data_IF_460548677730
#
_entry.id   IF_460548677730
#
_cell.length_a   1.000
_cell.length_b   1.000
_cell.length_c   1.000
_cell.angle_alpha   90.00
_cell.angle_beta   90.00
_cell.angle_gamma   90.00
#
_symmetry.space_group_name_H-M   'P 1'
#
loop_
_entity.id
_entity.type
_entity.pdbx_description
1 polymer ?
#
# COMPACT_ATOMS: atom_id res chain seq x y z
N UNK A 1 -45.36 -5.34 70.81
CA UNK A 1 -45.68 -5.50 69.42
C UNK A 1 -45.26 -4.51 68.97
N UNK A 2 -43.97 -4.30 68.79
CA UNK A 2 -42.91 -3.44 67.82
C UNK A 2 -42.82 -3.79 66.71
N UNK A 3 -42.28 -3.15 65.77
CA UNK A 3 -41.79 -3.51 64.60
C UNK A 3 -42.52 -2.63 63.22
N UNK A 4 -42.50 -1.92 62.77
CA UNK A 4 -42.75 -1.63 61.55
C UNK A 4 -42.83 -0.28 61.39
N UNK A 5 -41.61 0.62 61.82
CA UNK A 5 -41.00 2.37 61.49
C UNK A 5 -39.68 2.32 61.01
N UNK A 6 -38.58 1.47 60.17
CA UNK A 6 -37.46 1.94 59.88
C UNK A 6 -36.98 1.41 58.68
N UNK A 7 -37.53 1.86 57.79
CA UNK A 7 -37.08 1.52 55.80
C UNK A 7 -37.24 2.28 55.35
N UNK A 8 -38.05 3.81 55.34
CA UNK A 8 -38.38 4.54 54.11
C UNK A 8 -37.39 5.67 54.23
N UNK A 9 -36.31 6.23 55.37
CA UNK A 9 -35.32 7.17 55.67
C UNK A 9 -34.44 7.25 54.66
N UNK A 10 -34.02 5.76 54.93
CA UNK A 10 -32.43 5.94 53.77
C UNK A 10 -32.79 5.63 52.06
N UNK A 11 -33.64 5.05 51.96
CA UNK A 11 -33.95 4.86 50.03
C UNK A 11 -34.14 6.70 49.59
N UNK A 12 -34.58 8.00 50.39
CA UNK A 12 -34.50 9.03 49.82
C UNK A 12 -32.80 9.75 50.11
N UNK A 13 -32.46 9.29 50.85
CA UNK A 13 -30.70 9.11 50.77
C UNK A 13 -29.69 9.56 49.77
N UNK A 14 -30.23 8.07 48.79
CA UNK A 14 -28.93 7.49 47.94
C UNK A 14 -29.88 8.53 46.71
N UNK A 15 -30.74 9.30 46.70
CA UNK A 15 -31.42 10.14 45.17
C UNK A 15 -30.53 11.19 45.47
N UNK A 16 -30.21 11.59 46.31
CA UNK A 16 -30.18 13.28 46.43
C UNK A 16 -28.63 13.68 46.04
N UNK A 17 -27.62 13.12 44.68
CA UNK A 17 -26.42 14.12 44.29
C UNK A 17 -26.04 13.51 42.98
N UNK A 18 -26.94 12.67 42.23
CA UNK A 18 -27.14 13.55 40.95
C UNK A 18 -27.45 14.37 40.42
N UNK A 19 -26.08 15.56 40.26
CA UNK A 19 -26.52 16.71 39.19
C UNK A 19 -26.88 16.24 38.09
N UNK A 20 -28.22 16.79 38.30
CA UNK A 20 -29.46 16.63 37.41
C UNK A 20 -29.12 17.41 35.74
N UNK A 21 -27.79 17.08 35.11
CA UNK A 21 -27.01 17.48 33.90
C UNK A 21 -26.41 16.68 33.52
N UNK A 22 -25.87 15.87 34.24
CA UNK A 22 -25.36 14.84 33.34
C UNK A 22 -25.61 13.53 33.70
N UNK A 23 -25.53 13.45 31.63
CA UNK A 23 -26.50 11.99 30.92
C UNK A 23 -25.17 10.70 31.16
N UNK A 24 -26.12 9.54 31.73
CA UNK A 24 -25.45 8.43 31.70
C UNK A 24 -24.29 8.02 31.37
N UNK A 25 -23.93 8.12 29.93
CA UNK A 25 -22.62 8.35 29.12
C UNK A 25 -21.46 8.91 29.57
N UNK A 26 -22.04 9.95 30.22
CA UNK A 26 -21.30 10.95 30.37
C UNK A 26 -20.58 10.75 31.85
N UNK A 27 -21.12 9.64 32.70
CA UNK A 27 -20.65 9.19 33.78
C UNK A 27 -19.42 8.56 33.70
N UNK A 28 -19.77 8.18 32.76
CA UNK A 28 -18.38 6.60 32.23
C UNK A 28 -17.15 6.93 32.46
N UNK A 29 -16.26 6.14 32.59
CA UNK A 29 -14.67 6.39 32.68
C UNK A 29 -13.91 6.52 30.72
N UNK A 30 -13.49 6.95 31.00
CA UNK A 30 -12.63 7.73 29.79
C UNK A 30 -12.11 6.48 28.68
N UNK A 31 -11.72 5.88 29.52
CA UNK A 31 -11.27 4.23 28.55
C UNK A 31 -12.61 3.71 27.92
N UNK A 32 -13.76 3.71 28.47
CA UNK A 32 -14.97 2.55 27.93
C UNK A 32 -15.50 3.84 27.09
N UNK A 33 -15.57 5.69 27.05
CA UNK A 33 -15.55 6.26 26.23
C UNK A 33 -14.71 5.83 24.85
N UNK A 34 -13.28 5.71 24.91
CA UNK A 34 -12.46 5.78 24.27
C UNK A 34 -12.75 4.02 23.34
N UNK A 35 -13.16 3.20 23.76
CA UNK A 35 -13.27 1.74 23.19
C UNK A 35 -14.84 2.06 22.43
N UNK A 36 -15.84 3.02 22.68
CA UNK A 36 -16.32 3.73 22.06
C UNK A 36 -16.48 4.38 20.56
N UNK A 37 -15.80 5.38 20.96
CA UNK A 37 -15.38 6.08 19.53
C UNK A 37 -14.71 5.30 18.74
N UNK A 38 -13.77 4.58 19.29
CA UNK A 38 -12.69 3.32 18.45
C UNK A 38 -13.53 2.57 17.34
N UNK A 39 -14.97 2.16 18.20
CA UNK A 39 -16.18 1.95 17.15
C UNK A 39 -16.97 2.44 16.59
N UNK A 40 -16.72 3.94 16.36
CA UNK A 40 -17.73 4.59 16.00
C UNK A 40 -16.81 6.16 15.52
N UNK A 41 -15.44 5.55 14.72
CA UNK A 41 -14.94 6.81 14.40
C UNK A 41 -15.84 8.14 14.01
N UNK A 42 -16.05 7.29 12.92
CA UNK A 42 -17.08 8.29 12.05
C UNK A 42 -17.94 9.70 12.56
N UNK A 43 -18.24 9.23 13.70
CA UNK A 43 -19.25 9.98 15.07
C UNK A 43 -18.37 10.87 15.52
N UNK A 44 -17.02 10.97 15.67
CA UNK A 44 -16.51 11.87 16.80
C UNK A 44 -16.47 13.00 16.46
N UNK A 45 -17.10 13.78 15.59
CA UNK A 45 -17.39 15.41 15.15
C UNK A 45 -18.78 15.49 16.26
N UNK A 46 -19.53 14.69 15.54
CA UNK A 46 -20.78 14.85 16.14
C UNK A 46 -21.02 14.27 18.17
N UNK A 47 -20.23 14.12 18.34
CA UNK A 47 -19.53 13.62 19.74
C UNK A 47 -19.25 14.91 20.25
N UNK A 48 -18.33 15.31 19.71
CA UNK A 48 -18.21 16.98 20.10
C UNK A 48 -19.04 17.87 20.95
N UNK A 49 -20.06 17.68 20.08
CA UNK A 49 -20.98 18.97 19.76
C UNK A 49 -22.14 18.61 21.12
N UNK A 50 -22.10 16.94 21.60
CA UNK A 50 -23.08 16.73 22.55
C UNK A 50 -22.89 17.76 23.77
N UNK A 51 -22.01 17.75 24.59
CA UNK A 51 -21.36 18.63 26.06
C UNK A 51 -20.09 18.98 26.06
N UNK A 52 -19.79 19.72 26.62
CA UNK A 52 -18.07 20.03 27.20
C UNK A 52 -17.32 19.25 27.19
N UNK A 53 -18.39 17.98 28.43
CA UNK A 53 -17.65 16.55 29.12
C UNK A 53 -17.06 15.76 27.53
N UNK A 54 -18.52 15.56 27.42
CA UNK A 54 -17.65 14.57 25.89
C UNK A 54 -17.05 15.53 24.76
N UNK A 55 -17.03 16.93 24.66
CA UNK A 55 -16.00 17.66 23.46
C UNK A 55 -14.71 17.12 24.35
N UNK A 56 -14.39 17.26 25.63
CA UNK A 56 -12.97 17.31 26.47
C UNK A 56 -12.61 15.65 26.34
N UNK A 57 -13.55 14.33 26.55
CA UNK A 57 -13.02 13.12 26.79
C UNK A 57 -12.48 12.88 24.99
N UNK A 58 -13.70 13.67 23.76
CA UNK A 58 -12.70 13.59 22.27
C UNK A 58 -11.51 13.58 21.89
N UNK A 59 -11.84 15.09 22.88
CA UNK A 59 -10.57 16.02 22.12
C UNK A 59 -8.81 15.29 23.12
N UNK A 60 -9.03 14.71 24.15
CA UNK A 60 -8.16 13.91 25.07
C UNK A 60 -7.84 12.26 23.88
N UNK A 61 -8.97 11.64 23.49
CA UNK A 61 -9.15 10.62 22.15
C UNK A 61 -8.48 10.79 21.64
N UNK A 62 -8.85 12.34 20.56
CA UNK A 62 -7.88 12.96 19.36
C UNK A 62 -6.60 12.70 19.36
N UNK A 63 -5.81 13.11 20.38
CA UNK A 63 -4.96 13.61 20.46
C UNK A 63 -4.09 12.32 21.29
N UNK A 64 -4.96 11.16 21.41
CA UNK A 64 -4.07 9.97 22.05
C UNK A 64 -3.32 9.36 20.97
N UNK A 65 -2.37 8.51 21.15
CA UNK A 65 -1.75 7.66 20.04
C UNK A 65 -2.77 6.19 20.18
N UNK A 66 -3.26 6.64 18.95
CA UNK A 66 -4.42 5.48 18.50
C UNK A 66 -3.43 3.98 17.96
N UNK A 67 -3.83 2.81 17.89
CA UNK A 67 -2.74 1.38 17.83
C UNK A 67 -3.39 1.44 16.22
N UNK A 68 -5.10 1.83 15.95
CA UNK A 68 -5.87 1.19 14.92
C UNK A 68 -5.00 1.95 13.60
N UNK A 69 -5.64 1.48 12.63
CA UNK A 69 -5.01 1.76 11.43
C UNK A 69 -6.09 2.75 11.04
N UNK A 70 -5.10 3.86 10.75
CA UNK A 70 -6.21 5.11 10.51
C UNK A 70 -6.28 5.20 8.77
N UNK A 71 -4.90 5.20 8.38
CA UNK A 71 -4.38 5.34 7.14
C UNK A 71 -4.19 4.20 6.67
N UNK A 72 -5.48 4.02 5.43
CA UNK A 72 -5.12 3.00 4.68
C UNK A 72 -3.83 2.59 3.44
N UNK A 73 -3.50 3.75 2.41
CA UNK A 73 -2.31 4.15 1.94
C UNK A 73 -1.73 5.89 2.14
N UNK A 74 -0.59 5.44 1.88
CA UNK A 74 0.61 6.71 2.17
C UNK A 74 1.45 6.37 0.77
N UNK A 75 1.60 7.83 0.12
CA UNK A 75 1.89 7.83 -1.14
C UNK A 75 3.12 8.61 -0.96
N UNK A 76 4.46 8.55 -1.68
CA UNK A 76 5.51 9.52 -1.33
C UNK A 76 5.93 9.98 -3.14
N UNK A 77 5.91 11.40 -3.47
CA UNK A 77 5.67 11.75 -4.36
C UNK A 77 7.23 12.22 -4.67
N UNK A 78 8.32 11.50 -5.35
CA UNK A 78 9.63 12.19 -4.69
C UNK A 78 10.25 13.21 -6.03
N UNK A 79 9.50 13.07 -7.09
CA UNK A 79 9.08 14.06 -8.38
C UNK A 79 8.17 14.92 -9.07
N UNK A 80 8.44 15.46 -10.17
CA UNK A 80 7.49 16.42 -10.73
C UNK A 80 6.41 15.73 -11.41
N UNK A 81 4.86 15.42 -10.57
CA UNK A 81 3.68 14.70 -11.56
C UNK A 81 4.20 15.22 -12.69
N UNK A 82 4.11 14.92 -14.02
CA UNK A 82 3.45 15.43 -15.73
C UNK A 82 2.33 15.60 -15.77
N UNK A 83 1.74 15.78 -15.16
CA UNK A 83 0.28 16.15 -15.10
C UNK A 83 0.14 17.71 -15.17
N UNK A 84 0.59 18.58 -16.31
CA UNK A 84 1.04 19.40 -16.96
C UNK A 84 -0.06 20.73 -15.77
N UNK A 85 -1.26 20.06 -14.82
CA UNK A 85 -1.99 21.23 -14.21
C UNK A 85 -1.24 21.59 -12.63
N UNK A 86 -0.21 20.91 -12.66
CA UNK A 86 0.64 20.79 -11.18
C UNK A 86 2.46 20.61 -11.48
N UNK A 87 2.65 21.69 -11.78
CA UNK A 87 4.24 22.06 -12.18
C UNK A 87 4.79 22.62 -11.38
N UNK A 88 4.30 22.71 -10.04
CA UNK A 88 4.76 23.80 -8.89
C UNK A 88 5.70 23.12 -7.86
N UNK A 89 6.41 21.94 -8.26
CA UNK A 89 6.93 20.80 -7.32
C UNK A 89 8.39 22.04 -7.44
N UNK A 90 8.52 23.50 -6.65
CA UNK A 90 9.84 23.50 -6.74
C UNK A 90 11.42 22.43 -6.11
N UNK A 91 12.59 22.70 -6.54
CA UNK A 91 13.56 21.84 -6.37
C UNK A 91 13.24 21.44 -4.33
N UNK A 92 13.44 20.84 -3.86
CA UNK A 92 13.52 20.40 -2.34
C UNK A 92 11.91 20.39 -2.02
N UNK A 93 10.82 20.16 -2.35
CA UNK A 93 9.75 19.55 -2.51
C UNK A 93 9.21 18.36 -2.49
N UNK A 94 8.24 17.87 -1.99
CA UNK A 94 8.03 16.42 -1.92
C UNK A 94 6.52 16.65 -1.71
N UNK A 95 5.14 15.89 -2.44
CA UNK A 95 3.76 15.95 -2.27
C UNK A 95 3.90 14.62 -1.77
N UNK A 96 3.28 14.58 -0.13
CA UNK A 96 3.00 13.11 0.15
C UNK A 96 1.17 13.21 0.27
N UNK A 97 1.06 12.46 -0.59
CA UNK A 97 -0.64 11.54 -0.79
C UNK A 97 -1.42 11.09 0.27
N UNK A 98 -2.31 10.85 0.92
CA UNK A 98 -3.04 10.01 2.18
C UNK A 98 -4.20 9.23 1.68
N UNK A 99 -4.36 8.31 1.82
CA UNK A 99 -5.80 7.54 1.56
C UNK A 99 -6.42 7.46 2.93
N UNK A 100 -7.28 7.65 3.53
CA UNK A 100 -8.10 7.18 4.87
C UNK A 100 -9.70 6.67 4.66
N UNK A 101 -9.75 5.21 5.02
CA UNK A 101 -10.70 4.63 4.99
C UNK A 101 -11.70 5.49 5.35
N UNK A 102 -12.88 5.42 4.62
CA UNK A 102 -14.21 6.10 5.09
C UNK A 102 -14.25 6.53 6.08
N UNK A 103 -14.49 5.26 7.11
CA UNK A 103 -14.57 5.62 8.64
C UNK A 103 -14.22 6.46 9.20
N UNK A 104 -12.71 6.19 9.30
CA UNK A 104 -12.04 7.58 9.82
C UNK A 104 -11.64 8.52 9.38
N UNK A 105 -11.94 9.22 8.33
CA UNK A 105 -12.00 10.43 7.75
C UNK A 105 -11.97 11.69 8.89
N UNK A 106 -13.22 11.83 9.49
CA UNK A 106 -13.53 12.56 10.47
C UNK A 106 -12.58 12.58 11.87
N UNK A 107 -12.06 11.68 12.05
CA UNK A 107 -11.06 11.27 13.06
C UNK A 107 -9.55 11.70 12.71
N UNK A 108 -9.50 11.88 11.84
CA UNK A 108 -7.74 12.03 10.79
C UNK A 108 -8.11 13.15 10.62
N UNK A 109 -9.07 14.28 9.92
CA UNK A 109 -9.15 15.77 9.93
C UNK A 109 -8.85 16.31 11.22
N UNK A 110 -9.92 16.22 12.14
CA UNK A 110 -9.74 16.32 13.70
C UNK A 110 -8.28 16.20 14.09
N UNK A 111 -7.81 15.08 14.48
CA UNK A 111 -6.41 15.09 14.17
C UNK A 111 -5.37 16.11 14.01
N UNK A 112 -5.19 16.47 13.05
CA UNK A 112 -5.06 17.45 11.89
C UNK A 112 -5.17 18.41 12.25
N UNK A 113 -6.43 18.47 12.39
CA UNK A 113 -6.92 20.05 13.35
C UNK A 113 -6.34 20.22 14.27
N UNK A 114 -6.36 19.52 14.88
CA UNK A 114 -5.95 19.45 16.45
C UNK A 114 -4.00 20.12 17.04
N UNK A 115 -3.85 19.32 16.26
CA UNK A 115 -2.66 19.31 16.14
C UNK A 115 -1.56 20.21 15.46
N UNK A 116 -2.53 21.11 14.33
CA UNK A 116 -2.14 22.25 13.87
C UNK A 116 -0.77 22.23 13.09
N UNK A 117 -0.33 20.99 12.42
CA UNK A 117 0.93 21.30 11.51
C UNK A 117 1.03 22.77 10.68
N UNK A 118 1.90 22.60 10.78
CA UNK A 118 2.17 24.33 9.59
C UNK A 118 2.10 23.61 7.98
N UNK A 119 1.73 22.65 7.59
CA UNK A 119 1.58 22.25 5.94
C UNK A 119 0.22 22.33 5.97
N UNK A 120 -0.08 22.69 4.79
CA UNK A 120 -1.38 22.52 4.90
C UNK A 120 -1.87 21.42 3.83
N UNK A 121 -3.42 20.88 4.45
CA UNK A 121 -3.58 19.38 3.67
C UNK A 121 -4.85 20.49 3.03
N UNK A 122 -5.21 19.19 1.52
CA UNK A 122 -5.91 19.71 0.63
C UNK A 122 -6.70 18.26 0.51
N UNK A 123 -7.15 18.49 -0.24
CA UNK A 123 -8.74 17.37 -0.43
C UNK A 123 -9.10 17.07 -1.77
N UNK A 124 -8.73 16.08 -2.14
CA UNK A 124 -8.87 15.66 -3.74
C UNK A 124 -9.54 14.15 -3.79
N UNK A 125 -10.54 14.30 -4.86
CA UNK A 125 -11.19 12.91 -4.99
C UNK A 125 -10.19 12.47 -6.40
N UNK A 126 -10.15 11.14 -6.31
CA UNK A 126 -9.58 9.93 -7.21
C UNK A 126 -10.62 9.45 -8.37
N UNK A 127 -9.95 9.45 -9.29
CA UNK A 127 -11.01 8.71 -10.37
C UNK A 127 -11.82 7.80 -10.47
N UNK A 128 -11.63 7.38 -8.82
CA UNK A 128 -13.05 6.33 -8.56
C UNK A 128 -13.46 6.70 -7.57
N UNK A 129 -13.68 8.26 -7.38
CA UNK A 129 -14.50 9.23 -6.25
C UNK A 129 -13.44 8.87 -5.00
N UNK A 130 -12.95 7.95 -4.85
CA UNK A 130 -12.52 8.10 -3.15
C UNK A 130 -11.07 9.11 -3.01
N UNK A 131 -11.52 9.71 -1.60
CA UNK A 131 -11.09 11.32 -0.73
C UNK A 131 -9.42 10.69 -0.79
N UNK A 132 -8.79 11.71 -0.89
CA UNK A 132 -7.45 11.82 -1.07
C UNK A 132 -6.82 13.09 -0.09
N UNK A 133 -6.26 12.80 0.79
CA UNK A 133 -5.40 14.04 1.19
C UNK A 133 -4.16 14.45 0.73
N UNK A 134 -3.59 15.75 0.24
CA UNK A 134 -2.60 16.39 -0.05
C UNK A 134 -1.84 16.57 0.47
N UNK A 135 -0.52 16.51 0.77
CA UNK A 135 0.28 17.72 1.51
C UNK A 135 1.51 17.75 0.81
N UNK A 136 2.05 19.38 0.43
CA UNK A 136 3.34 19.31 0.43
C UNK A 136 4.13 19.83 0.97
N UNK A 137 5.51 19.31 1.40
CA UNK A 137 6.38 18.95 2.07
C UNK A 137 7.65 20.18 1.45
N UNK A 138 7.80 21.29 2.04
CA UNK A 138 9.70 21.63 1.67
C UNK A 138 10.59 20.78 2.81
N UNK A 139 11.42 19.66 2.62
CA UNK A 139 12.06 18.32 2.61
C UNK A 139 13.09 19.55 4.11
N UNK A 140 13.91 20.53 3.79
CA UNK A 140 14.46 20.75 4.73
C UNK A 140 13.83 21.91 6.35
N UNK A 141 12.85 22.43 5.64
CA UNK A 141 12.13 23.44 6.83
C UNK A 141 11.07 22.92 7.41
N UNK A 142 10.41 21.54 7.12
CA UNK A 142 9.31 20.72 7.62
C UNK A 142 9.16 19.36 7.96
N UNK A 143 10.74 19.02 8.25
CA UNK A 143 10.99 17.86 8.23
C UNK A 143 10.38 17.13 9.77
N UNK A 144 10.35 18.34 10.75
CA UNK A 144 9.53 18.11 12.10
C UNK A 144 8.21 17.79 11.85
N UNK A 145 8.03 18.37 10.61
CA UNK A 145 6.35 18.39 10.39
C UNK A 145 6.00 16.91 9.81
N UNK A 146 6.79 16.04 9.92
CA UNK A 146 6.80 14.23 9.44
C UNK A 146 6.17 13.65 10.60
N UNK A 147 7.14 14.12 11.55
CA UNK A 147 6.53 13.07 13.17
C UNK A 147 5.32 13.78 13.74
N UNK A 148 4.68 15.01 13.07
CA UNK A 148 3.14 15.62 13.29
C UNK A 148 2.83 14.41 12.54
N UNK A 149 2.45 14.53 11.39
CA UNK A 149 1.91 13.51 10.63
C UNK A 149 1.96 12.03 11.35
N UNK A 150 2.88 11.45 11.50
CA UNK A 150 3.10 10.48 12.28
C UNK A 150 1.80 10.02 13.12
N UNK A 151 2.25 11.50 14.19
CA UNK A 151 1.19 11.52 15.23
C UNK A 151 -0.62 11.39 15.09
N UNK A 152 -0.63 12.04 13.95
CA UNK A 152 -2.17 12.05 12.99
C UNK A 152 -2.29 10.57 12.38
N UNK A 153 -1.67 10.12 11.48
CA UNK A 153 -1.96 8.86 11.11
C UNK A 153 -1.78 7.33 12.28
N UNK A 154 -1.03 7.45 13.38
CA UNK A 154 -0.98 6.99 13.84
C UNK A 154 0.52 5.29 13.28
N UNK A 155 0.60 5.12 13.86
CA UNK A 155 1.87 3.43 13.50
C UNK A 155 1.71 2.47 12.45
N UNK A 156 0.66 2.28 12.35
CA UNK A 156 -0.13 1.39 11.74
C UNK A 156 -0.83 2.23 9.99
N UNK A 157 0.19 1.53 9.29
CA UNK A 157 -0.99 1.88 8.01
C UNK A 157 -1.08 0.86 6.96
N UNK A 158 -1.49 0.73 6.09
CA UNK A 158 -1.86 -0.40 5.23
C UNK A 158 -0.89 -0.74 4.09
N UNK A 159 -0.44 0.68 3.74
CA UNK A 159 0.68 0.29 2.31
C UNK A 159 1.26 1.58 2.00
N UNK A 160 2.47 1.50 2.33
CA UNK A 160 3.66 2.22 1.38
C UNK A 160 3.83 2.12 0.06
N UNK A 161 3.02 3.70 -0.75
CA UNK A 161 3.87 3.71 -1.94
C UNK A 161 4.72 4.90 -2.67
N UNK A 162 5.62 3.82 -3.09
CA UNK A 162 6.73 5.57 -3.89
C UNK A 162 6.21 5.54 -5.03
N UNK A 163 6.11 6.55 -5.79
CA UNK A 163 6.03 7.34 -6.87
C UNK A 163 6.98 8.16 -7.49
N UNK A 164 8.29 6.99 -8.01
CA UNK A 164 9.46 7.62 -8.49
C UNK A 164 9.14 8.43 -9.97
N UNK A 165 8.44 9.28 -10.32
CA UNK A 165 8.22 9.53 -11.68
C UNK A 165 9.34 10.48 -12.04
N UNK A 166 10.90 10.03 -12.61
CA UNK A 166 11.42 10.75 -12.98
C UNK A 166 11.67 10.49 -14.31
N UNK A 167 12.31 11.42 -15.59
CA UNK A 167 12.63 11.24 -16.33
C UNK A 167 13.93 11.48 -16.44
N UNK A 168 14.85 10.64 -17.16
CA UNK A 168 16.59 10.94 -17.39
C UNK A 168 17.02 11.46 -15.90
N UNK A 169 16.30 12.77 -14.57
CA UNK A 169 16.58 13.17 -13.51
C UNK A 169 17.31 12.08 -12.82
N UNK A 170 18.22 12.45 -12.40
CA UNK A 170 19.25 11.40 -10.68
C UNK A 170 17.97 11.05 -9.58
N UNK A 171 18.48 10.28 -8.77
CA UNK A 171 17.28 9.69 -8.33
C UNK A 171 17.58 10.88 -6.55
N UNK A 172 16.92 11.04 -6.30
CA UNK A 172 16.91 12.06 -4.95
C UNK A 172 17.72 11.29 -3.84
N UNK A 173 18.50 11.30 -3.85
CA UNK A 173 18.77 10.72 -2.40
C UNK A 173 18.38 11.04 -0.94
N UNK A 174 18.52 12.70 -0.72
CA UNK A 174 17.98 13.54 0.07
C UNK A 174 16.05 12.94 0.68
N UNK A 175 15.62 12.87 -0.73
CA UNK A 175 14.28 12.54 -0.44
C UNK A 175 14.24 10.92 0.17
N UNK A 176 15.19 10.67 -0.61
CA UNK A 176 14.80 9.08 -0.29
C UNK A 176 15.34 8.60 1.56
N UNK A 177 16.18 9.56 1.58
CA UNK A 177 16.99 9.43 3.29
C UNK A 177 15.66 9.95 4.45
N UNK A 178 14.84 11.50 3.82
CA UNK A 178 13.96 11.54 4.22
C UNK A 178 12.72 10.20 5.09
N UNK A 179 12.08 10.16 3.34
CA UNK A 179 11.13 8.99 3.34
C UNK A 179 11.24 7.85 3.93
N UNK A 180 12.67 7.41 4.06
CA UNK A 180 13.28 5.92 4.77
C UNK A 180 13.15 6.15 6.34
N UNK A 181 13.67 7.92 7.00
CA UNK A 181 13.19 7.81 8.27
C UNK A 181 12.29 8.08 8.72
N UNK A 182 10.88 8.31 8.09
CA UNK A 182 9.90 8.81 8.26
C UNK A 182 9.13 6.97 8.43
N UNK A 183 9.33 6.36 7.32
CA UNK A 183 9.25 4.80 7.44
C UNK A 183 9.31 3.98 8.11
N UNK A 184 10.81 4.17 8.94
CA UNK A 184 11.10 3.55 10.18
C UNK A 184 10.64 3.14 11.04
N UNK A 185 9.70 3.94 11.54
CA UNK A 185 9.03 4.03 12.48
C UNK A 185 7.23 3.65 12.55
N UNK A 186 7.04 3.35 11.19
CA UNK A 186 6.19 3.33 10.97
C UNK A 186 5.40 1.28 10.51
N UNK A 187 4.50 0.58 11.02
CA UNK A 187 4.02 -0.59 10.61
C UNK A 187 3.25 -0.57 9.56
N UNK A 188 3.96 -1.34 8.50
CA UNK A 188 3.23 -1.53 7.27
C UNK A 188 3.38 -3.09 6.54
N UNK A 189 2.85 -3.37 5.72
CA UNK A 189 2.61 -4.68 4.97
C UNK A 189 2.80 -4.99 3.72
N UNK A 190 2.64 -3.70 3.23
CA UNK A 190 2.68 -3.72 1.31
C UNK A 190 3.31 -2.60 0.84
N UNK A 191 4.75 -3.33 0.43
CA UNK A 191 5.18 -1.80 -0.40
C UNK A 191 4.55 -1.84 -1.42
N UNK A 192 4.73 -0.64 -2.65
CA UNK A 192 4.30 -0.47 -3.86
C UNK A 192 5.50 0.73 -4.47
N UNK A 193 6.22 0.45 -5.44
CA UNK A 193 7.24 1.32 -5.92
C UNK A 193 7.05 1.27 -7.63
N UNK A 194 6.40 2.49 -7.72
CA UNK A 194 5.83 3.16 -8.94
C UNK A 194 7.27 3.65 -9.75
N UNK A 195 7.77 3.26 -10.56
CA UNK A 195 8.97 4.08 -11.14
C UNK A 195 8.83 4.28 -12.32
N UNK A 196 8.95 5.36 -13.03
CA UNK A 196 9.76 5.63 -14.74
C UNK A 196 10.79 4.52 -14.85
N UNK A 197 11.85 4.84 -14.67
CA UNK A 197 13.33 4.48 -14.99
C UNK A 197 13.55 3.76 -13.39
N UNK A 198 13.30 2.17 -13.74
CA UNK A 198 14.65 1.52 -12.82
C UNK A 198 15.63 1.70 -12.87
N UNK A 199 16.45 2.37 -11.59
CA UNK A 199 17.45 2.53 -11.43
C UNK A 199 18.26 1.34 -10.48
N UNK A 200 19.85 1.06 -10.47
CA UNK A 200 20.26 0.63 -9.50
C UNK A 200 20.29 1.08 -7.77
N UNK A 201 20.23 2.77 -8.27
CA UNK A 201 19.77 4.03 -6.66
C UNK A 201 18.94 3.18 -6.35
N UNK A 202 17.90 3.18 -7.21
CA UNK A 202 16.47 3.44 -6.61
C UNK A 202 16.24 1.83 -6.56
N UNK A 203 16.47 0.64 -7.22
CA UNK A 203 16.88 -0.80 -6.40
C UNK A 203 17.06 -0.58 -5.70
N UNK A 204 18.30 -0.50 -4.77
CA UNK A 204 19.16 -0.49 -3.38
C UNK A 204 18.16 0.39 -2.45
N UNK A 205 17.43 1.39 -3.18
CA UNK A 205 16.73 1.83 -2.09
C UNK A 205 15.26 1.24 -1.61
N UNK A 206 14.72 0.62 -2.37
CA UNK A 206 13.50 -0.80 -2.30
C UNK A 206 13.87 -1.53 -1.24
N UNK A 207 15.06 -1.88 -2.17
CA UNK A 207 15.67 -3.09 -1.24
C UNK A 207 16.18 -2.36 0.89
N UNK A 208 16.51 -1.54 0.28
CA UNK A 208 16.83 -1.32 2.21
C UNK A 208 15.90 -1.28 3.08
N UNK A 209 14.69 -0.47 2.31
CA UNK A 209 13.47 -0.53 3.30
C UNK A 209 12.84 -1.95 3.24
N UNK A 210 12.70 -2.84 2.21
CA UNK A 210 12.78 -4.12 2.77
C UNK A 210 13.21 -4.74 3.96
N UNK A 211 14.67 -4.57 4.11
CA UNK A 211 15.49 -5.21 4.41
C UNK A 211 15.21 -5.10 6.66
N UNK A 212 15.13 -6.57 6.89
CA UNK A 212 15.07 -6.57 8.58
C UNK A 212 13.27 -6.14 8.40
N UNK A 213 12.47 -6.43 7.27
CA UNK A 213 11.08 -5.93 7.57
C UNK A 213 10.19 -6.73 7.01
N UNK A 214 9.50 -7.58 7.85
CA UNK A 214 8.43 -8.64 7.03
C UNK A 214 7.05 -8.33 6.54
N UNK A 215 7.05 -7.91 5.34
CA UNK A 215 6.49 -7.54 4.05
C UNK A 215 5.65 -8.53 3.77
N UNK A 216 4.53 -8.27 3.72
CA UNK A 216 3.30 -9.76 3.33
C UNK A 216 3.55 -9.18 1.21
N UNK A 217 3.87 -8.26 1.05
CA UNK A 217 3.39 -8.21 -0.83
C UNK A 217 4.27 -6.98 -1.21
N UNK A 218 5.22 -7.15 -2.31
CA UNK A 218 5.90 -6.15 -2.88
C UNK A 218 5.39 -5.89 -4.34
N UNK A 219 4.61 -4.80 -4.73
CA UNK A 219 4.59 -4.97 -5.90
C UNK A 219 5.49 -3.42 -7.02
N UNK A 220 5.70 -4.23 -8.02
CA UNK A 220 6.89 -3.06 -7.98
C UNK A 220 6.29 -2.66 -9.72
N UNK A 221 5.77 -1.76 -10.58
CA UNK A 221 5.22 -1.05 -11.16
C UNK A 221 6.11 -0.05 -12.09
N UNK A 222 6.39 -0.50 -13.30
CA UNK A 222 8.01 -0.11 -13.79
C UNK A 222 8.01 -0.36 -15.45
N UNK A 223 8.31 1.30 -15.60
CA UNK A 223 8.52 1.27 -17.17
C UNK A 223 9.83 1.05 -17.84
N UNK A 224 10.69 1.59 -17.41
CA UNK A 224 12.12 0.94 -18.27
C UNK A 224 12.34 0.64 -17.13
N UNK A 225 13.79 -0.06 -17.28
CA UNK A 225 14.58 -0.87 -16.49
C UNK A 225 16.11 -0.98 -17.09
N UNK A 226 16.62 0.22 -16.10
CA UNK A 226 18.19 0.48 -16.42
C UNK A 226 19.02 -0.38 -15.51
N UNK A 227 18.64 -1.31 -14.78
CA UNK A 227 19.76 -2.61 -14.08
C UNK A 227 20.57 -2.68 -15.09
N UNK A 228 21.95 -3.11 -14.76
CA UNK A 228 23.36 -3.43 -15.28
C UNK A 228 22.66 -5.35 -15.33
N UNK A 229 22.38 -6.15 -14.07
CA UNK A 229 21.86 -7.19 -14.33
C UNK A 229 20.32 -7.58 -13.42
N UNK A 230 19.18 -7.16 -14.23
CA UNK A 230 17.71 -7.55 -13.84
C UNK A 230 17.81 -8.86 -13.18
N UNK A 231 18.52 -10.05 -13.69
CA UNK A 231 18.13 -11.34 -13.17
C UNK A 231 18.55 -11.16 -11.87
N UNK A 232 20.06 -11.22 -11.76
CA UNK A 232 20.62 -10.76 -10.15
C UNK A 232 19.60 -9.69 -9.28
N UNK A 233 19.27 -9.01 -9.54
CA UNK A 233 18.19 -8.24 -8.71
C UNK A 233 16.72 -8.89 -8.55
N UNK A 234 16.36 -9.81 -9.89
CA UNK A 234 15.00 -10.22 -9.27
C UNK A 234 15.24 -11.17 -8.30
N UNK A 235 16.39 -11.92 -8.43
CA UNK A 235 16.53 -13.45 -7.97
C UNK A 235 16.86 -12.33 -6.47
N UNK A 236 17.43 -11.29 -6.18
CA UNK A 236 17.55 -10.77 -4.65
C UNK A 236 16.58 -10.67 -4.17
N UNK A 237 15.44 -9.91 -4.56
CA UNK A 237 14.02 -9.97 -4.28
C UNK A 237 13.34 -11.12 -3.88
N UNK A 238 13.54 -11.80 -4.67
CA UNK A 238 12.79 -13.66 -4.80
C UNK A 238 13.26 -14.26 -3.15
N UNK A 239 14.70 -13.35 -2.93
CA UNK A 239 14.90 -14.13 -1.66
C UNK A 239 14.86 -13.48 -0.14
N UNK A 240 13.99 -12.20 -0.58
CA UNK A 240 13.69 -10.99 0.78
C UNK A 240 12.21 -11.59 0.74
N UNK A 241 11.56 -11.55 -0.09
CA UNK A 241 10.33 -11.59 -0.20
C UNK A 241 9.04 -12.64 -0.78
N UNK A 242 8.18 -12.59 0.11
CA UNK A 242 7.57 -13.69 -0.16
C UNK A 242 6.21 -14.11 -1.32
N UNK A 243 6.08 -12.80 -1.51
CA UNK A 243 4.89 -12.33 -2.64
C UNK A 243 5.44 -11.06 -3.31
N UNK A 244 5.48 -11.08 -4.73
CA UNK A 244 6.32 -10.56 -5.65
C UNK A 244 5.24 -9.99 -6.77
N UNK A 245 4.77 -8.97 -7.03
CA UNK A 245 3.91 -8.53 -7.91
C UNK A 245 4.82 -7.54 -9.21
N UNK A 246 4.74 -7.64 -10.44
CA UNK A 246 5.78 -6.87 -11.42
C UNK A 246 4.67 -6.68 -12.18
N UNK A 247 4.35 -5.06 -12.85
CA UNK A 247 3.97 -4.46 -13.95
C UNK A 247 4.59 -4.37 -14.62
N UNK A 248 4.71 -4.11 -15.67
CA UNK A 248 6.03 -3.99 -16.76
C UNK A 248 4.99 -3.27 -17.50
N UNK A 249 5.07 -1.79 -17.33
CA UNK A 249 4.28 -0.76 -18.32
C UNK A 249 4.71 -0.86 -19.85
N UNK A 250 4.31 -0.09 -21.60
CA UNK A 250 4.36 -0.32 -22.26
C UNK A 250 5.20 1.48 -22.20
N UNK A 251 6.33 1.14 -22.09
CA UNK A 251 7.57 2.45 -22.84
C UNK A 251 7.48 3.16 -23.79
N UNK A 252 7.00 4.03 -24.28
CA UNK A 252 6.86 4.71 -25.61
C UNK A 252 8.09 4.58 -26.49
N UNK A 253 8.35 3.37 -26.98
CA UNK A 253 9.22 2.94 -27.88
C UNK A 253 8.85 3.43 -29.15
N UNK A 254 8.32 4.87 -29.27
CA UNK A 254 8.00 5.30 -30.68
C UNK A 254 9.39 5.21 -31.37
N UNK A 255 10.01 4.71 -31.92
CA UNK A 255 11.25 5.00 -33.19
C UNK A 255 10.92 6.23 -33.90
N UNK A 256 11.49 7.00 -34.19
CA UNK A 256 11.72 8.26 -34.66
C UNK A 256 10.81 8.66 -36.09
N UNK A 257 10.68 7.36 -36.58
CA UNK A 257 9.67 7.31 -37.82
C UNK A 257 8.22 6.55 -37.22
N UNK A 258 7.83 6.18 -36.05
CA UNK A 258 6.58 5.93 -35.75
C UNK A 258 6.33 4.75 -35.83
N UNK A 259 7.03 3.77 -36.04
CA UNK A 259 6.78 1.88 -36.47
C UNK A 259 6.75 1.30 -35.58
N UNK A 260 5.72 0.89 -34.93
CA UNK A 260 5.81 -0.58 -34.07
C UNK A 260 6.65 -1.65 -34.16
N UNK A 261 8.14 -1.18 -33.53
CA UNK A 261 9.22 -2.58 -33.66
C UNK A 261 8.47 -3.60 -33.06
N UNK A 262 8.20 -4.67 -33.98
CA UNK A 262 8.21 -6.40 -33.55
C UNK A 262 8.51 -6.77 -32.45
N UNK A 263 9.50 -6.11 -32.29
CA UNK A 263 10.57 -6.65 -31.21
C UNK A 263 10.81 -6.52 -29.94
N UNK A 264 9.76 -4.87 -30.03
CA UNK A 264 9.16 -4.60 -28.09
C UNK A 264 8.42 -5.65 -27.78
N UNK A 265 7.51 -6.94 -28.40
CA UNK A 265 6.82 -7.91 -27.79
C UNK A 265 7.25 -8.73 -27.10
N UNK A 266 9.43 -8.78 -27.15
CA UNK A 266 10.03 -9.93 -26.39
C UNK A 266 10.39 -9.32 -25.42
N UNK A 267 10.35 -7.81 -24.93
CA UNK A 267 10.83 -7.05 -23.70
C UNK A 267 10.44 -7.16 -22.53
N UNK A 268 11.19 -7.91 -21.94
CA UNK A 268 10.17 -7.86 -19.67
C UNK A 268 11.89 -7.76 -19.75
N UNK A 269 11.84 -6.51 -18.30
CA UNK A 269 12.44 -6.00 -17.63
C UNK A 269 13.62 -5.49 -17.80
N UNK A 270 14.21 -5.18 -18.72
CA UNK A 270 15.64 -4.43 -19.43
C UNK A 270 15.95 -5.45 -20.11
N UNK A 271 15.28 -6.34 -20.30
CA UNK A 271 16.09 -7.41 -21.66
C UNK A 271 15.23 -7.75 -22.66
N UNK A 272 15.76 -8.01 -23.99
CA UNK A 272 14.73 -8.37 -25.36
C UNK A 272 15.60 -9.98 -25.29
N UNK A 273 14.19 -10.74 -26.04
CA UNK A 273 14.29 -11.93 -26.42
C UNK A 273 15.11 -13.15 -25.25
N UNK A 274 15.08 -12.56 -24.01
CA UNK A 274 15.79 -13.42 -23.17
C UNK A 274 14.46 -14.47 -22.60
N UNK A 275 15.36 -15.80 -22.10
CA UNK A 275 14.45 -17.10 -21.77
C UNK A 275 14.44 -16.84 -19.84
N UNK A 276 13.35 -16.02 -19.52
CA UNK A 276 12.89 -15.83 -18.36
C UNK A 276 12.84 -17.18 -17.55
N UNK A 277 12.02 -18.15 -17.94
CA UNK A 277 11.47 -19.30 -17.11
C UNK A 277 12.88 -19.39 -16.19
N UNK A 278 14.05 -20.01 -16.90
CA UNK A 278 14.66 -20.77 -15.68
C UNK A 278 15.18 -19.25 -14.07
N UNK A 279 14.95 -17.95 -14.58
CA UNK A 279 15.19 -17.04 -13.83
C UNK A 279 13.72 -17.36 -12.74
N UNK A 280 12.28 -17.06 -13.24
CA UNK A 280 11.30 -17.60 -12.69
C UNK A 280 11.20 -18.83 -11.75
N UNK A 281 11.47 -19.98 -12.57
CA UNK A 281 11.73 -21.10 -11.28
C UNK A 281 12.67 -21.17 -10.16
N UNK A 282 13.56 -20.03 -10.12
CA UNK A 282 14.49 -20.01 -9.41
C UNK A 282 14.46 -19.04 -8.47
N UNK A 283 13.36 -17.94 -8.74
CA UNK A 283 12.73 -17.10 -7.99
C UNK A 283 11.64 -17.94 -7.13
N UNK A 284 11.20 -18.86 -7.64
CA UNK A 284 10.21 -19.65 -7.21
C UNK A 284 10.97 -20.53 -6.00
N UNK A 285 12.05 -21.44 -6.25
CA UNK A 285 12.94 -22.35 -5.14
C UNK A 285 13.31 -21.57 -4.23
N UNK A 286 13.40 -20.26 -4.13
CA UNK A 286 14.13 -19.21 -2.82
C UNK A 286 12.40 -19.04 -2.19
N UNK A 287 12.69 -17.76 -1.42
CA UNK A 287 11.58 -17.58 -0.56
C UNK A 287 10.40 -17.30 -1.03
N UNK A 288 10.24 -16.78 -2.18
CA UNK A 288 9.08 -16.20 -3.33
C UNK A 288 7.90 -17.99 -2.94
N UNK A 289 7.15 -17.06 -2.80
CA UNK A 289 5.70 -18.25 -2.87
C UNK A 289 4.78 -17.57 -4.13
N UNK A 290 4.62 -16.16 -4.34
CA UNK A 290 3.69 -15.70 -4.86
C UNK A 290 4.32 -15.13 -5.91
N UNK A 291 4.32 -15.05 -7.17
CA UNK A 291 5.08 -14.15 -8.64
C UNK A 291 3.72 -14.20 -9.00
N UNK A 292 3.39 -12.76 -9.56
CA UNK A 292 2.33 -12.03 -10.42
C UNK A 292 3.05 -11.09 -11.19
N UNK A 293 3.15 -11.32 -12.38
CA UNK A 293 3.81 -10.54 -13.42
C UNK A 293 2.77 -10.56 -14.75
N UNK A 294 2.87 -8.95 -14.75
CA UNK A 294 2.08 -8.53 -15.93
C UNK A 294 2.66 -6.86 -16.50
N UNK A 295 2.93 -7.65 -18.31
CA UNK A 295 3.52 -6.73 -18.64
C UNK A 295 2.48 -7.04 -20.05
N UNK A 296 2.34 -5.31 -20.47
CA UNK A 296 1.95 -4.97 -21.72
C UNK A 296 2.66 -5.61 -23.05
N UNK A 297 3.66 -5.91 -22.77
CA UNK A 297 4.50 -6.69 -23.94
C UNK A 297 4.31 -8.67 -23.79
N UNK A 298 2.86 -8.70 -24.34
CA UNK A 298 2.66 -9.77 -24.31
C UNK A 298 3.02 -11.37 -24.34
N UNK A 299 4.22 -11.08 -25.29
CA UNK A 299 4.73 -11.79 -26.03
C UNK A 299 6.35 -12.26 -25.06
N UNK A 300 6.83 -12.13 -24.35
CA UNK A 300 8.23 -11.91 -23.27
C UNK A 300 8.36 -13.23 -22.66
N UNK A 301 7.23 -13.92 -22.84
CA UNK A 301 6.89 -15.34 -22.83
C UNK A 301 6.70 -16.09 -23.91
N UNK A 302 7.94 -16.38 -24.79
CA UNK A 302 6.97 -17.50 -25.72
C UNK A 302 6.57 -18.78 -25.09
N UNK A 303 6.16 -19.56 -26.60
CA UNK A 303 5.48 -20.79 -26.06
C UNK A 303 6.28 -21.58 -25.19
N UNK A 304 7.75 -22.22 -25.97
CA UNK A 304 8.88 -22.87 -25.45
C UNK A 304 8.91 -22.40 -23.52
N UNK A 305 9.45 -20.80 -23.69
CA UNK A 305 9.40 -20.88 -21.95
C UNK A 305 8.56 -21.05 -20.81
N UNK A 306 7.10 -20.64 -21.76
CA UNK A 306 5.48 -21.24 -20.50
C UNK A 306 6.01 -22.71 -20.76
N UNK A 307 6.06 -23.62 -21.87
CA UNK A 307 6.06 -25.12 -21.14
C UNK A 307 7.23 -25.75 -20.52
N UNK A 308 8.27 -24.79 -20.22
CA UNK A 308 9.28 -25.28 -19.04
C UNK A 308 8.42 -25.04 -17.81
N UNK A 309 7.88 -23.44 -17.99
CA UNK A 309 6.84 -23.08 -16.78
C UNK A 309 5.91 -24.18 -16.01
N UNK A 310 5.59 -24.49 -16.99
CA UNK A 310 4.26 -25.68 -16.73
C UNK A 310 4.74 -26.82 -16.09
N UNK A 311 5.96 -27.55 -16.80
CA UNK A 311 6.18 -28.53 -16.17
C UNK A 311 7.26 -28.67 -15.14
N UNK A 312 8.15 -27.49 -14.86
CA UNK A 312 8.92 -27.09 -13.50
C UNK A 312 8.50 -26.91 -12.49
N UNK A 313 7.37 -25.87 -12.32
CA UNK A 313 6.38 -25.30 -10.96
C UNK A 313 5.75 -26.03 -10.02
N UNK A 314 5.13 -27.12 -10.81
CA UNK A 314 4.39 -28.20 -9.81
C UNK A 314 5.61 -29.15 -9.01
N UNK A 315 6.79 -29.34 -9.68
CA UNK A 315 7.78 -30.39 -9.38
C UNK A 315 8.32 -29.58 -8.31
N UNK A 316 8.25 -28.31 -7.78
CA UNK A 316 9.14 -27.64 -6.76
C UNK A 316 8.46 -27.82 -5.19
N UNK A 317 7.17 -28.32 -5.45
CA UNK A 317 6.70 -28.82 -4.01
C UNK A 317 6.27 -28.22 -3.10
N UNK A 318 6.31 -26.91 -3.40
CA UNK A 318 6.10 -25.77 -2.78
C UNK A 318 4.34 -25.08 -2.93
N UNK A 319 4.06 -24.71 -2.33
CA UNK A 319 2.22 -24.13 -2.49
C UNK A 319 2.66 -23.14 -3.03
N UNK A 320 2.67 -22.35 -4.16
CA UNK A 320 3.04 -21.35 -4.95
C UNK A 320 2.22 -21.14 -6.11
N UNK A 321 1.87 -19.85 -6.38
CA UNK A 321 1.12 -19.05 -7.03
C UNK A 321 1.81 -18.44 -8.17
N UNK A 322 2.12 -18.86 -9.18
CA UNK A 322 2.90 -17.76 -10.46
C UNK A 322 1.55 -17.49 -11.33
N UNK A 323 1.78 -16.48 -11.92
CA UNK A 323 0.89 -15.62 -12.96
C UNK A 323 1.46 -15.20 -13.43
N UNK A 324 1.44 -15.23 -15.23
CA UNK A 324 2.53 -14.33 -15.74
C UNK A 324 1.48 -14.10 -17.09
N UNK A 325 2.11 -13.00 -18.09
CA UNK A 325 1.15 -12.66 -19.12
C UNK A 325 2.00 -13.36 -20.42
N UNK A 326 1.32 -14.30 -21.10
CA UNK A 326 2.47 -15.45 -22.35
C UNK A 326 1.57 -15.09 -23.50
N UNK A 327 2.85 -15.55 -24.46
CA UNK A 327 1.89 -15.65 -25.92
C UNK A 327 0.94 -16.69 -26.34
N UNK A 328 0.64 -16.43 -27.04
CA UNK A 328 -0.94 -17.41 -27.76
C UNK A 328 -0.75 -19.12 -27.47
N UNK A 329 -1.12 -19.53 -26.62
CA UNK A 329 -1.69 -20.88 -26.53
C UNK A 329 -3.51 -20.82 -26.76
N UNK A 330 -3.43 -22.04 -27.40
CA UNK A 330 -4.90 -22.95 -26.77
C UNK A 330 -5.39 -22.78 -25.79
N UNK A 331 -6.32 -22.82 -25.31
CA UNK A 331 -7.02 -22.86 -23.84
C UNK A 331 -6.55 -23.75 -23.18
N UNK A 332 -6.40 -23.91 -22.13
CA UNK A 332 -5.61 -25.54 -21.13
C UNK A 332 -5.89 -25.47 -20.10
N UNK A 333 -6.50 -26.63 -19.19
CA UNK A 333 -6.65 -26.63 -17.72
C UNK A 333 -6.47 -27.61 -17.66
N UNK A 334 -5.34 -28.12 -16.36
CA UNK A 334 -4.91 -29.96 -15.92
C UNK A 334 -4.49 -29.29 -14.58
N UNK A 335 -4.55 -30.59 -13.87
CA UNK A 335 -3.97 -30.56 -12.15
C UNK A 335 -2.67 -31.83 -12.51
N UNK A 336 -1.65 -30.54 -12.15
CA UNK A 336 -0.15 -31.77 -11.72
C UNK A 336 0.12 -31.32 -10.59
N UNK A 337 0.66 -32.28 -9.43
CA UNK A 337 1.19 -32.29 -8.21
C UNK A 337 0.36 -31.53 -7.57
N UNK A 338 -0.96 -31.33 -7.17
CA UNK A 338 -1.68 -30.30 -6.02
C UNK A 338 -1.75 -29.32 -6.92
N UNK A 339 -1.85 -28.93 -8.16
CA UNK A 339 -1.11 -27.41 -9.29
C UNK A 339 -2.10 -27.32 -10.14
N UNK A 340 -2.92 -26.23 -9.86
CA UNK A 340 -3.94 -26.30 -11.38
C UNK A 340 -2.85 -25.31 -12.29
N UNK A 341 -2.58 -25.96 -13.53
CA UNK A 341 -2.25 -25.18 -14.61
C UNK A 341 -3.11 -24.80 -15.54
N UNK A 342 -3.42 -23.10 -15.98
CA UNK A 342 -4.51 -22.55 -16.55
C UNK A 342 -4.05 -22.05 -17.36
N UNK A 343 -4.01 -22.19 -18.71
CA UNK A 343 -4.12 -21.03 -19.53
C UNK A 343 -5.47 -20.13 -19.89
N UNK A 344 -5.46 -19.16 -19.26
CA UNK A 344 -6.49 -18.05 -19.31
C UNK A 344 -6.78 -17.16 -20.40
N UNK A 345 -7.66 -17.07 -21.24
CA UNK A 345 -8.40 -16.03 -22.20
C UNK A 345 -8.95 -14.74 -21.21
N UNK A 346 -7.95 -13.83 -20.77
CA UNK A 346 -8.76 -12.44 -20.47
C UNK A 346 -10.07 -12.48 -21.17
N UNK A 347 -10.97 -12.17 -20.67
CA UNK A 347 -12.24 -11.72 -21.48
C UNK A 347 -12.05 -9.75 -21.54
N UNK A 348 -10.65 -9.57 -21.25
CA UNK A 348 -10.87 -7.89 -21.53
C UNK A 348 -9.40 -8.08 -22.03
N UNK A 349 -9.45 -7.75 -23.39
CA UNK A 349 -8.37 -7.57 -23.92
C UNK A 349 -7.08 -8.86 -24.20
N UNK A 350 -6.36 -8.40 -25.32
CA UNK A 350 -5.60 -10.23 -25.62
C UNK A 350 -4.57 -10.62 -24.56
N UNK A 351 -4.94 -10.35 -23.94
CA UNK A 351 -4.18 -10.65 -22.41
C UNK A 351 -4.21 -11.96 -21.76
N UNK A 352 -2.93 -13.02 -22.53
CA UNK A 352 -3.29 -14.03 -22.50
C UNK A 352 -2.28 -14.69 -21.06
N UNK A 353 -2.99 -15.30 -19.94
CA UNK A 353 -2.03 -16.03 -18.67
C UNK A 353 -1.95 -17.13 -18.69
N UNK A 354 -0.59 -17.43 -18.26
CA UNK A 354 -0.64 -19.07 -17.74
C UNK A 354 -0.49 -18.71 -16.45
N UNK A 355 -0.98 -19.54 -15.86
CA UNK A 355 -0.67 -19.95 -14.13
C UNK A 355 -0.70 -20.85 -13.90
N UNK A 356 -0.15 -21.31 -12.67
CA UNK A 356 0.57 -22.16 -12.01
C UNK A 356 -0.21 -21.82 -10.51
N UNK A 357 -1.23 -22.27 -9.66
CA UNK A 357 -1.51 -22.06 -8.64
C UNK A 357 -1.98 -23.40 -7.92
N UNK A 358 -1.42 -23.42 -6.74
CA UNK A 358 -1.44 -24.83 -5.62
C UNK A 358 -2.95 -25.01 -5.25
N UNK A 359 -3.81 -26.34 -4.98
CA UNK A 359 -4.99 -26.29 -4.15
C UNK A 359 -5.34 -25.20 -3.15
N UNK A 360 -4.44 -25.01 -2.12
CA UNK A 360 -4.54 -24.34 -1.00
C UNK A 360 -4.83 -23.14 -1.37
N UNK A 361 -4.58 -22.27 -2.29
CA UNK A 361 -4.25 -20.99 -2.46
C UNK A 361 -5.67 -20.42 -3.69
N UNK A 362 -6.30 -21.87 -4.19
CA UNK A 362 -7.23 -21.07 -5.19
C UNK A 362 -8.43 -19.77 -4.76
N UNK A 363 -8.71 -19.90 -3.39
CA UNK A 363 -9.43 -18.35 -3.09
C UNK A 363 -8.76 -17.25 -2.74
N UNK A 364 -7.09 -17.46 -3.00
CA UNK A 364 -6.32 -16.48 -3.20
C UNK A 364 -7.51 -15.49 -4.57
N UNK A 365 -7.12 -14.16 -4.29
CA UNK A 365 -7.22 -13.44 -5.73
C UNK A 365 -6.33 -12.08 -5.59
N UNK A 366 -5.77 -11.66 -6.91
CA UNK A 366 -5.15 -11.11 -7.31
C UNK A 366 -6.28 -9.65 -8.21
#
# INVERSE_FOLDING_TARGET
MEDTAILTSDINAIEAKHDAGSTPIEGLPCELLWEIFNKTPESISNIRLISRAMKSAADKFILRRISSRIVDNITFHFERCFWKEFDYLTEGRMRISINVDNRFKNLFELRYKLRQPSIQMERWFNRHDELEYWLDFHLVEDKDQLKILEEIMGRHIGKVVLMIYGGYAEFDEEKASIVYSFIQDVHFKNLECKCYDLSEDIFTYVLSIMDNRNLSNLILDVDEVRLNDPVACLLRLSSLQKSITITQNNVDYRSEDGAYHEDITLFFFGKKRFNWAPTFVEMMKRTCETLIIKSEYYSFLRKNHADLLREQLPQLNKKIWFRSSCHSYKAMEYMENEHVVKYDKSVKYYDRFLSVKHLSRLDERH
#
